data_IF_879501118795
#
_entry.id   IF_879501118795
#
_cell.length_a   1.000
_cell.length_b   1.000
_cell.length_c   1.000
_cell.angle_alpha   90.00
_cell.angle_beta   90.00
_cell.angle_gamma   90.00
#
_symmetry.space_group_name_H-M   'P 1'
#
loop_
_entity.id
_entity.type
_entity.pdbx_description
1 polymer ?
#
# COMPACT_ATOMS: atom_id res chain seq x y z
N UNK A 1 70.15 -49.33 22.51
CA UNK A 1 69.52 -49.87 23.38
C UNK A 1 69.67 -49.37 24.61
N UNK A 2 68.84 -49.44 25.71
CA UNK A 2 67.36 -49.30 25.73
C UNK A 2 66.28 -48.52 25.21
N UNK A 3 65.21 -47.96 25.57
CA UNK A 3 64.04 -48.80 25.99
C UNK A 3 62.63 -48.89 24.95
N UNK A 4 61.58 -49.54 25.04
CA UNK A 4 60.44 -48.94 24.66
C UNK A 4 58.95 -49.29 25.52
N UNK A 5 58.74 -48.50 26.02
CA UNK A 5 57.94 -47.71 26.29
C UNK A 5 56.98 -46.48 25.96
N UNK A 6 57.78 -45.82 25.15
CA UNK A 6 57.08 -44.14 25.04
C UNK A 6 56.13 -44.34 23.70
N UNK A 7 54.73 -45.19 23.89
CA UNK A 7 54.19 -45.91 22.80
C UNK A 7 52.58 -45.70 23.65
N UNK A 8 52.30 -45.41 24.46
CA UNK A 8 51.34 -45.45 25.24
C UNK A 8 49.96 -43.94 25.58
N UNK A 9 50.46 -42.92 25.11
CA UNK A 9 49.62 -41.73 25.56
C UNK A 9 49.33 -40.62 24.52
N UNK A 10 49.16 -40.80 23.27
CA UNK A 10 48.71 -39.87 21.81
C UNK A 10 47.12 -40.67 21.62
N UNK A 11 46.80 -41.21 22.36
CA UNK A 11 45.25 -42.04 22.02
C UNK A 11 43.97 -41.51 22.31
N UNK A 12 43.85 -40.72 23.08
CA UNK A 12 42.96 -39.65 24.01
C UNK A 12 42.32 -38.17 23.99
N UNK A 13 42.91 -37.73 22.25
CA UNK A 13 43.21 -36.11 22.12
C UNK A 13 42.52 -35.85 21.20
N UNK A 14 41.52 -36.83 20.40
CA UNK A 14 41.25 -36.85 18.81
C UNK A 14 39.63 -36.13 18.97
N UNK A 15 38.55 -36.97 19.94
CA UNK A 15 37.39 -36.26 19.51
C UNK A 15 36.68 -35.17 20.73
N UNK A 16 37.69 -34.19 20.98
CA UNK A 16 37.23 -33.43 21.73
C UNK A 16 37.61 -31.93 20.73
N UNK A 17 38.62 -32.13 20.17
CA UNK A 17 38.99 -31.03 18.98
C UNK A 17 37.93 -30.71 17.37
N UNK A 18 37.28 -31.96 16.86
CA UNK A 18 36.54 -32.15 16.01
C UNK A 18 34.98 -31.42 16.55
N UNK A 19 34.25 -31.81 17.90
CA UNK A 19 33.54 -31.29 18.49
C UNK A 19 33.08 -29.67 18.76
N UNK A 20 34.70 -29.45 18.83
CA UNK A 20 34.48 -27.75 19.26
C UNK A 20 34.99 -27.36 18.08
N UNK A 21 35.45 -27.92 16.74
CA UNK A 21 35.34 -27.29 15.33
C UNK A 21 33.77 -27.20 15.24
N UNK A 22 33.07 -28.20 15.13
CA UNK A 22 32.07 -28.36 14.39
C UNK A 22 30.41 -27.54 15.35
N UNK A 23 31.09 -27.00 16.54
CA UNK A 23 30.11 -26.22 17.81
C UNK A 23 30.58 -25.11 17.39
N UNK A 24 31.76 -25.02 17.09
CA UNK A 24 32.09 -22.84 16.69
C UNK A 24 31.64 -22.73 15.00
N UNK A 25 31.46 -23.65 14.35
CA UNK A 25 30.87 -23.64 13.26
C UNK A 25 29.56 -23.12 13.33
N UNK A 26 28.67 -23.78 14.03
CA UNK A 26 27.10 -23.64 14.69
C UNK A 26 26.96 -22.60 15.52
N UNK A 27 27.76 -22.16 15.60
CA UNK A 27 27.67 -21.30 16.54
C UNK A 27 28.19 -19.64 16.04
N UNK A 28 28.72 -20.33 14.74
CA UNK A 28 28.93 -19.29 13.98
C UNK A 28 27.71 -18.80 13.16
N UNK A 29 27.13 -20.09 12.45
CA UNK A 29 25.63 -19.93 11.52
C UNK A 29 24.55 -19.86 12.40
N UNK A 30 24.73 -19.74 13.63
CA UNK A 30 23.51 -19.52 14.33
C UNK A 30 23.63 -18.25 14.59
N UNK A 31 24.34 -17.53 15.25
CA UNK A 31 24.84 -16.24 15.16
C UNK A 31 24.65 -15.10 13.80
N UNK A 32 24.76 -15.84 12.68
CA UNK A 32 24.63 -15.16 11.49
C UNK A 32 23.42 -15.22 11.11
N UNK A 33 22.45 -16.20 11.32
CA UNK A 33 20.74 -16.44 11.60
C UNK A 33 20.02 -15.80 12.33
N UNK A 34 20.83 -15.25 13.58
CA UNK A 34 19.96 -14.77 14.84
C UNK A 34 20.40 -12.95 14.46
N UNK A 35 21.69 -12.45 13.46
CA UNK A 35 22.03 -11.25 13.11
C UNK A 35 20.84 -11.11 12.01
N UNK A 36 20.95 -12.07 10.89
CA UNK A 36 19.63 -11.92 10.05
C UNK A 36 18.57 -11.52 10.51
N UNK A 37 17.77 -12.72 11.45
CA UNK A 37 16.66 -13.15 12.02
C UNK A 37 16.44 -11.30 12.65
N UNK A 38 17.34 -10.79 13.24
CA UNK A 38 17.35 -9.33 14.34
C UNK A 38 17.37 -8.24 13.46
N UNK A 39 18.08 -8.07 12.10
CA UNK A 39 18.14 -7.41 10.76
C UNK A 39 16.78 -7.37 10.61
N UNK A 40 15.95 -8.92 10.32
CA UNK A 40 14.49 -8.73 9.62
C UNK A 40 13.99 -8.17 10.61
N UNK A 41 13.87 -8.59 11.96
CA UNK A 41 12.86 -7.89 12.66
C UNK A 41 13.22 -6.55 13.14
N UNK A 42 14.28 -5.79 12.89
CA UNK A 42 14.42 -4.76 12.98
C UNK A 42 13.49 -3.72 11.60
N UNK A 43 13.70 -4.57 10.68
CA UNK A 43 13.35 -3.65 9.70
C UNK A 43 11.35 -4.26 9.56
N UNK A 44 11.66 -5.27 10.03
CA UNK A 44 9.69 -5.38 10.10
C UNK A 44 9.15 -4.67 11.21
N UNK A 45 10.03 -4.48 12.38
CA UNK A 45 9.45 -3.31 13.54
C UNK A 45 9.48 -2.15 13.42
N UNK A 46 10.70 -1.69 12.04
CA UNK A 46 10.55 -0.33 11.32
C UNK A 46 9.17 0.19 10.91
N UNK A 47 8.43 -0.77 10.59
CA UNK A 47 6.95 -0.36 10.01
C UNK A 47 6.19 0.27 11.56
N UNK A 48 5.41 1.44 11.23
CA UNK A 48 4.05 1.66 11.46
C UNK A 48 4.93 2.19 13.50
N UNK A 49 5.61 3.92 12.98
CA UNK A 49 5.26 4.63 13.73
C UNK A 49 4.01 5.43 12.87
N UNK A 50 2.73 4.72 13.67
CA UNK A 50 1.58 5.07 13.20
C UNK A 50 1.22 6.50 13.57
N UNK A 51 1.70 7.94 12.85
CA UNK A 51 1.66 9.22 13.28
C UNK A 51 0.08 9.12 13.99
N UNK A 52 -0.52 9.88 14.93
CA UNK A 52 -1.60 9.82 15.17
C UNK A 52 -2.44 11.33 14.26
N UNK A 53 -3.41 11.30 13.55
CA UNK A 53 -4.19 11.75 12.46
C UNK A 53 -4.61 13.42 12.64
N UNK A 54 -3.80 14.16 13.95
CA UNK A 54 -4.28 15.74 14.44
C UNK A 54 -4.16 16.86 13.73
N UNK A 55 -2.59 16.52 12.71
CA UNK A 55 -2.54 17.66 12.40
C UNK A 55 -3.00 17.82 11.07
N UNK A 56 -3.00 17.26 9.48
CA UNK A 56 -3.46 17.47 8.51
C UNK A 56 -4.61 17.38 8.37
N UNK A 57 -5.71 18.50 8.51
CA UNK A 57 -7.01 18.57 7.83
C UNK A 57 -7.63 19.31 6.71
N UNK A 58 -8.34 18.54 5.68
CA UNK A 58 -8.55 19.68 4.38
C UNK A 58 -9.94 19.87 4.56
N UNK A 59 -10.11 21.05 3.85
CA UNK A 59 -11.49 21.89 4.29
C UNK A 59 -12.75 21.14 3.13
N UNK A 60 -12.13 20.26 2.38
CA UNK A 60 -13.37 20.11 1.58
C UNK A 60 -13.61 18.46 2.28
N UNK A 61 -12.66 17.85 2.60
CA UNK A 61 -13.19 15.96 2.38
C UNK A 61 -12.50 15.64 4.34
N UNK A 62 -12.10 16.49 5.10
CA UNK A 62 -12.21 16.18 6.30
C UNK A 62 -10.62 15.55 6.40
N UNK A 63 -10.11 14.77 7.94
CA UNK A 63 -8.98 14.41 7.45
C UNK A 63 -8.66 12.92 6.53
N UNK A 64 -7.29 12.91 6.16
CA UNK A 64 -6.49 12.18 5.87
C UNK A 64 -6.92 10.17 6.29
N UNK A 65 -7.03 9.56 5.27
CA UNK A 65 -7.52 8.17 5.79
C UNK A 65 -6.90 7.31 4.99
N UNK A 66 -6.44 6.12 5.88
CA UNK A 66 -6.20 4.90 4.60
C UNK A 66 -7.35 4.49 3.45
N UNK A 67 -7.27 3.27 2.92
CA UNK A 67 -8.41 3.08 1.73
C UNK A 67 -9.27 2.02 2.83
N UNK A 68 -10.35 1.87 2.14
CA UNK A 68 -10.78 0.79 2.51
C UNK A 68 -10.30 -0.40 1.97
N UNK A 69 -10.55 -1.29 2.98
CA UNK A 69 -9.71 -3.11 2.70
C UNK A 69 -10.93 -3.92 2.09
N UNK A 70 -12.73 -3.69 2.65
CA UNK A 70 -13.36 -4.22 2.28
C UNK A 70 -14.19 -4.08 0.76
N UNK A 71 -14.02 -2.64 0.46
CA UNK A 71 -14.89 -2.09 -0.82
C UNK A 71 -13.69 -1.79 -1.83
N UNK A 72 -14.45 -1.98 -2.85
CA UNK A 72 -13.79 -0.66 -4.01
C UNK A 72 -13.65 0.57 -3.48
N UNK A 73 -12.02 1.52 -3.93
CA UNK A 73 -12.60 2.92 -3.08
C UNK A 73 -13.22 3.88 -4.28
N UNK A 74 -14.03 5.14 -3.54
CA UNK A 74 -14.45 6.22 -4.79
C UNK A 74 -13.63 6.94 -4.61
N UNK A 75 -13.04 8.31 -5.73
CA UNK A 75 -12.56 9.15 -5.99
C UNK A 75 -12.14 9.87 -4.27
N UNK A 76 -12.99 10.17 -3.32
CA UNK A 76 -12.28 10.60 -2.32
C UNK A 76 -11.65 9.41 -1.35
N UNK A 77 -11.97 8.49 -1.20
CA UNK A 77 -10.63 7.64 -0.89
C UNK A 77 -9.53 7.49 -1.09
N UNK A 78 -9.88 7.52 -2.34
CA UNK A 78 -8.01 7.78 -3.09
C UNK A 78 -7.52 9.15 -2.63
N UNK A 79 -8.47 10.28 -2.78
CA UNK A 79 -7.46 11.35 -2.20
C UNK A 79 -7.28 11.73 -0.97
N UNK A 80 -8.04 10.83 0.37
CA UNK A 80 -7.34 10.69 1.47
C UNK A 80 -6.61 10.29 1.86
N UNK A 81 -6.41 8.65 0.75
CA UNK A 81 -4.99 7.72 1.36
C UNK A 81 -3.99 8.99 0.44
N UNK A 82 -3.91 9.80 -0.71
CA UNK A 82 -2.88 10.31 -1.17
C UNK A 82 -2.64 11.59 -0.09
N UNK A 83 -3.82 12.62 0.72
CA UNK A 83 -3.09 13.11 1.84
C UNK A 83 -2.41 12.68 2.81
N UNK A 84 -2.89 11.42 2.96
CA UNK A 84 -2.27 10.53 4.27
C UNK A 84 -0.51 10.31 4.13
N UNK A 85 -0.48 9.73 2.76
CA UNK A 85 1.16 9.49 1.74
C UNK A 85 1.99 10.74 2.45
N UNK A 86 1.26 11.75 1.75
CA UNK A 86 1.66 12.70 1.38
C UNK A 86 2.53 13.39 2.67
N UNK A 87 1.77 13.26 3.93
CA UNK A 87 2.19 13.70 5.46
C UNK A 87 3.19 12.92 5.89
N UNK A 88 3.00 11.66 5.80
CA UNK A 88 4.23 10.22 6.05
C UNK A 88 4.77 10.65 5.56
N UNK A 89 5.47 11.00 4.16
CA UNK A 89 6.59 11.22 3.00
C UNK A 89 7.00 12.52 3.86
N UNK A 90 6.12 13.36 4.11
CA UNK A 90 6.21 14.91 4.88
C UNK A 90 7.34 14.85 6.33
N UNK A 91 6.82 13.94 6.85
CA UNK A 91 7.47 13.34 8.27
C UNK A 91 8.92 12.86 8.36
N UNK A 92 8.60 11.71 7.26
CA UNK A 92 9.95 10.88 6.83
C UNK A 92 11.37 11.47 5.99
N UNK A 93 10.64 12.43 5.61
CA UNK A 93 12.03 13.48 4.91
C UNK A 93 12.17 14.75 6.10
N UNK A 94 11.53 15.10 6.96
CA UNK A 94 12.22 16.34 7.59
C UNK A 94 11.82 17.58 7.49
N UNK A 95 10.62 17.53 6.10
CA UNK A 95 10.05 18.67 5.63
C UNK A 95 10.67 19.06 3.92
N UNK A 96 12.00 18.22 3.92
CA UNK A 96 12.92 18.75 2.73
C UNK A 96 12.54 18.61 1.38
N UNK A 97 11.11 17.62 1.47
CA UNK A 97 11.20 16.63 0.09
C UNK A 97 9.29 17.52 -0.19
N UNK A 98 8.70 18.46 0.76
CA UNK A 98 7.60 18.86 0.49
C UNK A 98 7.30 19.82 -1.12
N UNK A 99 8.79 20.02 -1.60
CA UNK A 99 8.88 20.70 -3.23
C UNK A 99 8.12 19.86 -3.89
N UNK A 100 7.09 20.19 -4.68
CA UNK A 100 6.68 19.61 -6.26
C UNK A 100 7.38 18.44 -6.66
N UNK A 101 8.35 17.67 -6.51
CA UNK A 101 8.28 15.95 -6.68
C UNK A 101 7.89 15.03 -6.30
N UNK A 102 7.68 15.91 -5.00
CA UNK A 102 6.52 14.77 -4.16
C UNK A 102 5.14 14.58 -4.52
N UNK A 103 4.31 15.20 -5.13
CA UNK A 103 3.54 14.66 -5.77
C UNK A 103 3.23 13.78 -6.83
N UNK A 104 3.97 13.41 -7.52
CA UNK A 104 4.32 12.85 -8.37
C UNK A 104 4.78 11.12 -7.44
N UNK A 105 5.72 11.20 -6.69
CA UNK A 105 6.08 9.99 -5.77
C UNK A 105 4.66 9.35 -4.83
N UNK A 106 3.73 11.03 -4.34
CA UNK A 106 2.68 10.09 -3.66
C UNK A 106 1.31 8.99 -4.91
N UNK A 107 1.54 10.01 -5.92
CA UNK A 107 0.89 8.84 -7.10
C UNK A 107 1.56 7.87 -6.92
N UNK A 108 2.54 7.42 -6.96
CA UNK A 108 3.06 6.33 -7.60
C UNK A 108 3.17 5.46 -5.79
N UNK A 109 2.45 6.12 -5.19
CA UNK A 109 2.72 5.23 -3.78
C UNK A 109 1.01 4.50 -3.41
N UNK A 110 0.36 5.69 -4.12
CA UNK A 110 -0.94 5.42 -4.18
C UNK A 110 -1.72 4.24 -4.70
N UNK A 111 -1.13 4.49 -6.18
CA UNK A 111 -1.80 3.68 -7.59
C UNK A 111 -1.46 1.87 -7.24
N UNK A 112 -0.46 1.54 -6.56
CA UNK A 112 -0.61 0.28 -6.16
C UNK A 112 -1.41 -0.34 -5.15
N UNK A 113 -1.76 0.64 -3.95
CA UNK A 113 -2.28 0.13 -3.09
C UNK A 113 -3.85 0.30 -3.66
N UNK A 114 -4.32 1.25 -4.47
CA UNK A 114 -5.71 1.22 -5.08
C UNK A 114 -5.58 -0.12 -6.48
N UNK A 115 -4.18 -0.14 -6.82
CA UNK A 115 -4.59 -1.74 -8.10
C UNK A 115 -4.59 -2.85 -7.31
N UNK A 116 -4.34 -3.12 -5.90
CA UNK A 116 -4.17 -4.09 -5.24
C UNK A 116 -5.61 -4.39 -4.49
N UNK A 117 -6.75 -3.85 -4.31
CA UNK A 117 -7.60 -3.63 -3.85
C UNK A 117 -8.79 -4.27 -4.85
N UNK A 118 -8.53 -3.71 -6.29
CA UNK A 118 -9.22 -4.37 -7.30
C UNK A 118 -8.07 -5.73 -7.69
N UNK A 119 -7.20 -5.96 -7.64
CA UNK A 119 -6.96 -7.63 -7.79
C UNK A 119 -7.09 -8.94 -7.20
N UNK A 120 -7.43 -8.03 -5.56
CA UNK A 120 -8.31 -9.11 -4.33
C UNK A 120 -9.81 -8.98 -5.16
N UNK A 121 -10.33 -8.12 -5.66
CA UNK A 121 -11.69 -8.62 -5.65
C UNK A 121 -11.30 -9.18 -7.62
N UNK A 122 -10.68 -9.85 -8.16
CA UNK A 122 -10.65 -10.14 -9.54
C UNK A 122 -10.49 -9.50 -10.17
N UNK A 123 -10.84 -7.81 -10.22
CA UNK A 123 -10.97 -7.14 -11.63
C UNK A 123 -10.11 -6.98 -12.26
N UNK A 124 -10.13 -7.45 -13.61
CA UNK A 124 -8.63 -6.82 -14.34
C UNK A 124 -8.22 -5.27 -14.55
N UNK A 125 -7.26 -4.82 -14.27
CA UNK A 125 -6.91 -3.22 -14.24
C UNK A 125 -6.34 -2.90 -15.34
N UNK A 126 -6.38 -1.51 -15.75
CA UNK A 126 -5.21 -0.52 -16.41
C UNK A 126 -3.86 -0.43 -16.01
N UNK A 127 -3.16 -0.38 -16.83
CA UNK A 127 -1.58 -0.22 -16.45
C UNK A 127 -1.40 0.79 -14.97
N UNK A 128 -0.62 0.57 -14.37
CA UNK A 128 0.00 1.00 -12.65
C UNK A 128 0.03 3.16 -13.26
N UNK A 129 0.95 2.90 -14.74
CA UNK A 129 1.04 4.18 -14.99
C UNK A 129 -0.16 5.11 -15.74
N UNK A 130 -1.12 4.06 -15.84
CA UNK A 130 -2.27 5.23 -15.98
C UNK A 130 -3.53 5.45 -14.74
N UNK A 131 -2.81 4.55 -14.04
CA UNK A 131 -3.79 4.81 -12.14
C UNK A 131 -3.42 5.98 -11.54
N UNK A 132 -1.87 6.19 -12.07
CA UNK A 132 -1.23 7.27 -12.10
C UNK A 132 -1.54 8.51 -12.13
N UNK A 133 -1.75 8.65 -13.77
CA UNK A 133 -2.49 9.57 -14.45
C UNK A 133 -4.00 10.39 -13.74
N UNK A 134 -4.55 9.14 -13.25
CA UNK A 134 -6.10 9.51 -13.01
C UNK A 134 -5.92 9.87 -11.55
N UNK A 135 -4.91 9.63 -10.71
CA UNK A 135 -4.47 9.98 -9.75
C UNK A 135 -4.27 11.65 -9.65
N UNK A 136 -3.02 11.64 -10.27
CA UNK A 136 -2.95 13.30 -10.90
C UNK A 136 -3.86 14.51 -11.24
N UNK A 137 -5.02 13.51 -12.28
CA UNK A 137 -5.77 14.41 -12.72
C UNK A 137 -6.90 14.79 -11.68
N UNK A 138 -7.39 14.03 -10.91
CA UNK A 138 -8.31 14.27 -9.76
C UNK A 138 -7.69 15.27 -8.75
N UNK A 139 -6.55 14.83 -8.64
CA UNK A 139 -5.50 15.94 -7.70
C UNK A 139 -5.33 17.36 -8.07
N UNK A 140 -4.70 17.37 -9.75
CA UNK A 140 -4.87 18.76 -10.35
C UNK A 140 -6.37 19.24 -10.09
N UNK A 141 -7.70 18.32 -10.08
CA UNK A 141 -8.44 19.47 -10.03
C UNK A 141 -8.97 20.00 -8.81
N UNK A 142 -8.83 18.76 -7.48
CA UNK A 142 -8.55 19.57 -6.18
C UNK A 142 -7.66 20.78 -5.83
N UNK A 143 -6.77 20.39 -6.54
CA UNK A 143 -6.00 21.80 -6.41
C UNK A 143 -6.32 23.18 -6.71
N UNK A 144 -6.80 22.89 -8.14
CA UNK A 144 -7.30 24.38 -8.61
C UNK A 144 -8.68 24.72 -7.94
N UNK A 145 -9.69 24.03 -7.17
CA UNK A 145 -10.45 24.57 -6.10
C UNK A 145 -9.77 24.97 -4.51
N UNK A 146 -8.69 24.55 -4.72
CA UNK A 146 -8.15 25.10 -3.59
C UNK A 146 -7.38 26.27 -3.51
N UNK A 147 -6.79 26.65 -5.08
CA UNK A 147 -5.92 27.93 -5.29
C UNK A 147 -7.73 29.00 -4.69
N UNK A 148 -8.80 29.18 -5.00
CA UNK A 148 -9.29 30.18 -5.05
C UNK A 148 -10.22 29.84 -3.75
N UNK A 149 -9.93 28.96 -2.80
CA UNK A 149 -10.71 28.64 -1.53
C UNK A 149 -10.55 29.94 -0.79
N UNK A 150 -9.54 30.54 -0.14
CA UNK A 150 -9.10 31.31 0.77
C UNK A 150 -9.77 33.03 0.26
N UNK A 151 -10.18 32.74 -0.76
CA UNK A 151 -10.89 34.11 -1.31
C UNK A 151 -12.40 33.92 -1.63
N UNK A 152 -12.76 32.68 -1.85
CA UNK A 152 -14.19 32.56 -2.68
C UNK A 152 -14.93 31.93 -1.66
N UNK A 153 -14.86 30.92 -0.53
CA UNK A 153 -15.32 29.95 0.13
C UNK A 153 -16.77 30.72 0.88
N UNK A 154 -16.96 31.67 0.65
CA UNK A 154 -18.33 32.25 1.06
C UNK A 154 -19.29 32.50 0.16
N UNK A 155 -18.70 32.44 -0.99
CA UNK A 155 -19.73 32.74 -2.02
C UNK A 155 -20.57 31.98 -2.79
N UNK A 156 -22.05 31.70 -2.76
CA UNK A 156 -22.43 30.91 -3.32
C UNK A 156 -22.35 30.19 -4.38
N UNK A 157 -21.95 30.62 -5.04
CA UNK A 157 -21.34 30.17 -6.79
C UNK A 157 -20.14 29.23 -6.38
N UNK A 158 -19.58 29.35 -5.50
CA UNK A 158 -18.65 28.45 -5.12
C UNK A 158 -18.45 27.12 -4.24
N UNK A 159 -19.64 27.37 -2.84
CA UNK A 159 -20.13 26.50 -2.47
C UNK A 159 -20.86 25.48 -3.37
N UNK A 160 -21.52 25.91 -4.25
CA UNK A 160 -22.41 24.88 -5.37
C UNK A 160 -20.77 24.11 -6.03
N UNK A 161 -19.90 24.81 -6.65
CA UNK A 161 -18.37 24.07 -7.08
C UNK A 161 -18.18 23.18 -6.53
N UNK A 162 -17.89 23.66 -5.02
CA UNK A 162 -17.45 22.61 -3.82
C UNK A 162 -18.24 21.08 -3.70
N UNK A 163 -19.86 21.64 -3.35
CA UNK A 163 -20.52 20.62 -3.73
C UNK A 163 -20.43 19.47 -4.54
N UNK A 164 -20.70 20.52 -6.55
CA UNK A 164 -20.86 19.35 -6.98
C UNK A 164 -19.18 18.78 -7.50
N UNK A 165 -18.14 19.41 -6.44
CA UNK A 165 -16.85 18.06 -6.86
C UNK A 165 -17.07 17.33 -6.12
N UNK A 166 -17.73 17.23 -4.20
CA UNK A 166 -17.80 16.33 -3.29
C UNK A 166 -18.84 15.47 -4.19
N UNK A 167 -19.81 15.26 -4.68
CA UNK A 167 -21.21 14.81 -5.43
C UNK A 167 -20.37 13.54 -6.17
N UNK A 168 -19.81 14.26 -6.83
CA UNK A 168 -18.25 13.39 -7.88
C UNK A 168 -17.88 12.46 -7.31
N UNK A 169 -17.03 12.92 -6.14
CA UNK A 169 -15.94 12.34 -5.30
C UNK A 169 -16.49 10.97 -4.76
N UNK A 170 -18.04 10.95 -4.82
CA UNK A 170 -18.58 9.78 -4.29
C UNK A 170 -18.60 8.47 -4.93
N UNK A 171 -17.90 9.30 -6.90
CA UNK A 171 -18.26 7.70 -7.43
C UNK A 171 -17.42 6.45 -7.07
N UNK A 172 -17.50 5.44 -7.78
CA UNK A 172 -16.23 4.27 -7.64
C UNK A 172 -14.73 4.79 -8.46
N UNK A 173 -14.02 4.52 -8.29
CA UNK A 173 -12.80 5.22 -8.69
C UNK A 173 -12.34 3.76 -9.56
N UNK A 174 -12.71 4.06 -10.70
CA UNK A 174 -12.67 3.02 -11.63
C UNK A 174 -11.64 3.03 -12.66
N UNK A 175 -10.69 1.52 -12.50
CA UNK A 175 -9.52 1.63 -12.94
C UNK A 175 -9.75 0.45 -14.03
N UNK A 176 -10.89 -0.20 -14.06
CA UNK A 176 -11.17 -1.68 -14.73
C UNK A 176 -10.79 -1.36 -15.96
N UNK A 177 -10.15 -2.99 -16.67
CA UNK A 177 -9.76 -2.92 -17.95
C UNK A 177 -10.86 -3.18 -18.72
N UNK A 178 -12.06 -3.83 -18.68
CA UNK A 178 -12.81 -4.19 -19.11
C UNK A 178 -13.98 -3.44 -18.98
N UNK A 179 -14.76 -2.94 -19.68
CA UNK A 179 -15.68 -2.23 -19.61
C UNK A 179 -16.83 -3.01 -19.92
N UNK A 180 -17.34 -4.13 -20.35
CA UNK A 180 -17.90 -5.20 -20.42
C UNK A 180 -18.94 -4.92 -20.15
N UNK A 181 -19.91 -4.59 -21.23
CA UNK A 181 -21.54 -4.33 -20.32
C UNK A 181 -22.05 -5.63 -20.07
N UNK A 182 -22.21 -5.94 -18.94
CA UNK A 182 -22.94 -7.38 -18.65
C UNK A 182 -24.13 -7.61 -19.14
N UNK A 183 -24.08 -8.08 -19.87
CA UNK A 183 -26.15 -7.91 -20.61
C UNK A 183 -26.29 -9.53 -20.36
N UNK A 184 -27.50 -9.49 -19.20
CA UNK A 184 -27.77 -10.60 -18.17
C UNK A 184 -29.25 -10.92 -19.27
N UNK A 185 -28.74 -11.60 -20.30
CA UNK A 185 -29.23 -12.37 -21.54
C UNK A 185 -30.38 -13.48 -21.10
N UNK A 186 -31.40 -13.17 -19.97
CA UNK A 186 -32.20 -14.34 -19.50
C UNK A 186 -33.33 -14.54 -20.83
N UNK A 187 -33.09 -15.92 -21.19
CA UNK A 187 -33.99 -16.90 -22.29
C UNK A 187 -35.35 -17.24 -21.48
N UNK A 188 -35.29 -16.66 -20.50
CA UNK A 188 -36.71 -17.70 -19.63
C UNK A 188 -38.07 -16.55 -19.98
N UNK A 189 -38.01 -15.66 -20.21
CA UNK A 189 -39.25 -15.04 -20.91
C UNK A 189 -39.97 -14.62 -19.37
N UNK A 190 -39.46 -14.59 -18.56
CA UNK A 190 -39.87 -14.13 -17.18
C UNK A 190 -39.62 -12.11 -16.73
N UNK A 191 -40.00 -11.62 -15.94
CA UNK A 191 -39.90 -10.72 -15.15
C UNK A 191 -38.37 -10.55 -14.99
N UNK A 192 -37.47 -9.90 -14.65
CA UNK A 192 -36.31 -10.24 -14.27
C UNK A 192 -36.09 -10.18 -12.85
N UNK A 193 -37.06 -9.81 -11.65
CA UNK A 193 -37.25 -10.03 -10.43
C UNK A 193 -37.85 -10.77 -10.18
N UNK A 194 -38.33 -12.19 -11.14
CA UNK A 194 -38.72 -13.17 -10.63
C UNK A 194 -38.30 -14.24 -11.81
N UNK A 195 -36.77 -14.54 -12.11
CA UNK A 195 -35.75 -15.39 -12.66
C UNK A 195 -34.74 -16.00 -11.73
N UNK A 196 -34.97 -17.18 -11.17
CA UNK A 196 -33.89 -18.13 -10.44
C UNK A 196 -32.84 -18.53 -11.35
N UNK A 197 -32.99 -17.48 -12.50
CA UNK A 197 -31.80 -18.97 -13.49
C UNK A 197 -30.16 -18.35 -13.67
N UNK A 198 -29.43 -19.78 -13.53
CA UNK A 198 -27.99 -19.44 -13.62
C UNK A 198 -27.35 -18.37 -14.56
N UNK A 199 -27.17 -17.10 -13.54
CA UNK A 199 -26.45 -16.35 -14.60
C UNK A 199 -24.92 -17.07 -15.17
N UNK A 200 -25.01 -16.87 -16.47
CA UNK A 200 -24.40 -17.28 -17.56
C UNK A 200 -23.28 -16.20 -17.96
N UNK A 201 -22.28 -15.38 -17.22
CA UNK A 201 -21.39 -14.24 -17.71
C UNK A 201 -20.60 -15.18 -19.11
N UNK A 202 -20.68 -14.19 -20.21
CA UNK A 202 -20.48 -14.47 -21.49
C UNK A 202 -19.65 -13.55 -21.52
#
# INVERSE_FOLDING_TARGET
VPNPQFLALCTLASPFCELASVTRQLLSVSKLLLCYLVECVLSVMALSKKITHSEFYCPIFGYPKELPVSKLPSYEDVLKCFFLEHYNLAVETNNKLLNNNSFSQNSNIVAPKVKQLFDKSSIPTVSLYRIVQMINAYNNSYRGLMKSYKRDKEKDSFKKKVEEFKQKSLRLFDISACKCTITLDCNCRKAVDLCECPVSIV
#
